data_IF_943712779991
#
_entry.id   IF_943712779991
#
_cell.length_a   1.000
_cell.length_b   1.000
_cell.length_c   1.000
_cell.angle_alpha   90.00
_cell.angle_beta   90.00
_cell.angle_gamma   90.00
#
_symmetry.space_group_name_H-M   'P 1'
#
loop_
_entity.id
_entity.type
_entity.pdbx_description
1 polymer ?
#
# COMPACT_ATOMS: atom_id res chain seq x y z
N UNK A 1 0.05 -21.16 12.51
CA UNK A 1 -0.10 -19.29 13.18
C UNK A 1 -1.00 -18.84 13.31
N UNK A 2 -0.71 -18.13 14.52
CA UNK A 2 -2.56 -17.41 15.19
C UNK A 2 -2.40 -15.99 14.56
N UNK A 3 -1.96 -15.56 13.68
CA UNK A 3 -1.73 -14.06 12.71
C UNK A 3 -1.42 -12.81 13.40
N UNK A 4 -0.85 -12.72 14.42
CA UNK A 4 -0.05 -12.17 15.55
C UNK A 4 0.94 -10.71 14.82
N UNK A 5 1.77 -11.76 14.08
CA UNK A 5 3.41 -11.55 13.46
C UNK A 5 2.92 -11.53 11.61
N UNK A 6 3.09 -10.36 10.87
CA UNK A 6 3.51 -10.85 9.78
C UNK A 6 4.85 -11.54 9.57
N UNK A 7 6.10 -10.91 10.19
CA UNK A 7 7.03 -11.60 10.24
C UNK A 7 8.19 -11.67 11.22
N UNK A 8 8.80 -12.99 11.21
CA UNK A 8 9.99 -13.31 11.99
C UNK A 8 11.07 -12.47 11.71
N UNK A 9 12.13 -11.75 12.62
CA UNK A 9 13.85 -11.73 12.38
C UNK A 9 14.83 -12.69 13.12
N UNK A 10 15.27 -12.94 12.57
CA UNK A 10 16.48 -13.27 13.57
C UNK A 10 16.88 -12.48 14.57
N UNK A 11 17.51 -13.12 15.50
CA UNK A 11 18.06 -12.35 16.60
C UNK A 11 19.03 -10.98 15.86
N UNK A 12 18.84 -9.99 16.06
CA UNK A 12 20.04 -8.41 15.41
C UNK A 12 19.15 -8.53 14.40
N UNK A 13 18.60 -8.93 13.73
CA UNK A 13 18.17 -8.59 12.01
C UNK A 13 16.67 -7.14 12.10
N UNK A 14 16.14 -7.34 13.50
CA UNK A 14 15.01 -6.38 13.23
C UNK A 14 14.52 -5.24 12.41
N UNK A 15 16.06 -4.53 12.44
CA UNK A 15 16.20 -3.43 11.81
C UNK A 15 16.26 -3.57 10.42
N UNK A 16 17.06 -4.78 9.39
CA UNK A 16 16.98 -5.18 8.32
C UNK A 16 15.37 -5.42 7.70
N UNK A 17 15.39 -6.20 8.08
CA UNK A 17 13.53 -7.09 8.15
C UNK A 17 12.65 -5.12 8.19
N UNK A 18 12.58 -4.66 9.31
CA UNK A 18 12.09 -3.00 9.41
C UNK A 18 12.22 -2.25 7.90
N UNK A 19 13.65 -2.15 7.50
CA UNK A 19 14.15 -1.41 6.27
C UNK A 19 13.39 -1.73 5.19
N UNK A 20 13.71 -3.34 5.18
CA UNK A 20 12.80 -3.99 4.02
C UNK A 20 11.19 -3.91 3.50
N UNK A 21 10.57 -3.52 4.43
CA UNK A 21 9.59 -3.46 5.11
C UNK A 21 9.07 -1.34 4.40
N UNK A 22 9.77 -0.83 5.31
CA UNK A 22 9.37 0.36 5.12
C UNK A 22 9.95 0.73 3.84
N UNK A 23 11.17 0.05 2.97
CA UNK A 23 11.24 0.47 1.20
C UNK A 23 10.24 0.06 0.51
N UNK A 24 9.35 -0.77 1.19
CA UNK A 24 8.03 -1.56 0.28
C UNK A 24 7.01 -0.85 0.39
N UNK A 25 6.65 0.14 1.18
CA UNK A 25 5.34 1.15 1.72
C UNK A 25 6.12 1.68 1.30
N UNK A 26 7.09 2.41 1.20
CA UNK A 26 7.50 3.83 0.65
C UNK A 26 7.63 3.68 -1.05
N UNK A 27 7.83 2.74 -1.58
CA UNK A 27 7.58 2.68 -3.03
C UNK A 27 5.98 3.12 -3.64
N UNK A 28 5.22 2.87 -2.49
CA UNK A 28 3.75 2.91 -3.05
C UNK A 28 3.33 4.32 -2.83
N UNK A 29 2.19 4.37 -3.75
CA UNK A 29 1.46 5.50 -3.89
C UNK A 29 0.54 5.89 -2.22
N UNK A 30 1.23 6.82 -1.66
CA UNK A 30 1.29 6.93 -0.29
C UNK A 30 -0.91 7.29 0.05
N UNK A 31 -1.26 7.99 -1.01
CA UNK A 31 -2.71 7.97 -1.04
C UNK A 31 -3.73 7.50 -1.47
N UNK A 32 -3.13 6.28 -2.23
CA UNK A 32 -3.80 4.68 -2.35
C UNK A 32 -3.71 3.60 -1.59
N UNK A 33 -2.48 4.04 -0.80
CA UNK A 33 -2.55 2.80 0.58
C UNK A 33 -3.05 3.71 1.43
N UNK A 34 -3.35 4.62 1.68
CA UNK A 34 -4.38 5.60 3.33
C UNK A 34 -6.25 4.83 3.20
N UNK A 35 -6.47 5.04 1.21
CA UNK A 35 -7.58 4.87 0.90
C UNK A 35 -8.14 3.22 1.12
N UNK A 36 -7.01 2.26 0.49
CA UNK A 36 -7.24 1.01 0.79
C UNK A 36 -7.16 0.70 2.58
N UNK A 37 -6.02 1.15 2.93
CA UNK A 37 -6.41 0.74 4.59
C UNK A 37 -7.44 1.04 5.32
N UNK A 38 -7.82 2.21 4.71
CA UNK A 38 -9.16 3.01 5.48
C UNK A 38 -10.67 1.91 4.91
N UNK A 39 -10.84 0.99 3.50
CA UNK A 39 -11.75 0.41 3.06
C UNK A 39 -11.06 -0.90 3.76
N UNK A 40 -10.00 -1.26 3.97
CA UNK A 40 -9.75 -2.47 4.69
C UNK A 40 -10.44 -2.47 6.24
N UNK A 41 -10.52 -1.43 6.85
CA UNK A 41 -10.93 -0.85 8.28
C UNK A 41 -12.45 -1.60 8.33
N UNK A 42 -12.98 -1.17 7.22
CA UNK A 42 -14.50 -1.17 6.85
C UNK A 42 -14.85 -2.76 6.23
N UNK A 43 -14.16 -3.19 5.38
CA UNK A 43 -14.60 -4.43 5.14
C UNK A 43 -14.23 -5.20 5.83
N UNK A 44 -13.34 -5.77 7.06
CA UNK A 44 -13.49 -6.70 8.34
C UNK A 44 -14.29 -6.51 9.24
N UNK A 45 -15.52 -5.83 9.31
CA UNK A 45 -16.29 -6.03 9.93
C UNK A 45 -18.11 -6.78 9.29
N UNK A 46 -18.12 -6.97 7.79
CA UNK A 46 -18.37 -7.10 7.61
C UNK A 46 -18.39 -8.10 6.10
N UNK A 47 -19.49 -9.21 6.03
CA UNK A 47 -19.55 -10.56 4.95
C UNK A 47 -18.95 -9.83 3.55
N UNK A 48 -18.60 -10.48 2.74
CA UNK A 48 -18.60 -10.79 1.52
C UNK A 48 -20.45 -10.17 0.46
N UNK A 49 -20.58 -9.03 0.20
CA UNK A 49 -22.18 -9.02 -0.02
C UNK A 49 -21.79 -7.86 -1.03
N UNK A 50 -23.22 -7.97 -2.05
CA UNK A 50 -23.09 -6.52 -2.94
C UNK A 50 -22.66 -5.86 -2.71
N UNK A 51 -23.39 -5.39 -1.48
CA UNK A 51 -22.83 -3.71 -1.02
C UNK A 51 -20.84 -3.61 -0.60
N UNK A 52 -20.34 -4.63 -0.21
CA UNK A 52 -19.14 -4.89 -0.03
C UNK A 52 -18.41 -4.85 -0.89
N UNK A 53 -19.26 -5.08 -2.46
CA UNK A 53 -18.17 -5.37 -3.67
C UNK A 53 -18.73 -4.46 -4.49
N UNK A 54 -19.55 -3.90 -4.26
CA UNK A 54 -19.82 -2.21 -4.79
C UNK A 54 -19.09 -0.92 -4.30
N UNK A 55 -19.23 -0.73 -2.69
CA UNK A 55 -18.30 -0.51 -1.71
C UNK A 55 -16.55 -0.28 -2.68
N UNK A 56 -16.01 -1.69 -2.89
CA UNK A 56 -14.72 -1.81 -3.31
C UNK A 56 -14.48 -0.94 -4.29
N UNK A 57 -15.43 -1.70 -5.75
CA UNK A 57 -15.44 -1.18 -7.07
C UNK A 57 -15.50 -0.01 -7.21
N UNK A 58 -16.30 1.20 -6.40
CA UNK A 58 -16.24 2.23 -6.05
C UNK A 58 -15.50 2.82 -5.71
N UNK A 59 -14.44 2.34 -4.89
CA UNK A 59 -13.13 3.32 -4.21
C UNK A 59 -12.24 2.79 -4.98
N UNK A 60 -11.97 1.74 -5.48
CA UNK A 60 -10.91 1.35 -6.71
C UNK A 60 -11.30 2.58 -7.72
N UNK A 61 -12.14 2.93 -8.50
CA UNK A 61 -12.62 3.13 -9.51
C UNK A 61 -11.53 4.82 -9.09
N UNK A 62 -12.61 5.25 -8.50
CA UNK A 62 -12.23 6.71 -7.62
C UNK A 62 -10.32 7.03 -7.91
N UNK A 63 -10.23 5.96 -6.81
CA UNK A 63 -8.47 5.87 -6.45
C UNK A 63 -7.52 5.66 -7.80
N UNK A 64 -8.43 5.17 -8.86
CA UNK A 64 -7.48 4.74 -9.75
C UNK A 64 -7.21 6.13 -11.25
N UNK A 65 -8.47 7.34 -10.94
CA UNK A 65 -9.00 8.42 -11.05
C UNK A 65 -7.83 9.88 -10.84
N UNK A 66 -7.17 9.02 -9.85
CA UNK A 66 -6.71 10.24 -9.28
C UNK A 66 -5.00 10.46 -9.72
N UNK A 67 -4.52 12.23 -9.30
CA UNK A 67 -3.20 12.42 -10.07
C UNK A 67 -2.16 11.68 -9.60
N UNK A 68 -2.36 10.88 -8.43
CA UNK A 68 -1.54 9.90 -7.86
C UNK A 68 -1.56 8.41 -9.05
N UNK A 69 -2.21 8.31 -8.90
CA UNK A 69 -2.47 7.01 -10.34
C UNK A 69 -1.93 7.06 -11.37
N UNK A 70 -2.46 8.43 -12.27
CA UNK A 70 -1.96 8.74 -13.44
C UNK A 70 -0.66 8.80 -13.38
N UNK A 71 0.27 9.54 -12.30
CA UNK A 71 1.70 9.57 -12.14
C UNK A 71 2.38 8.18 -12.03
N UNK A 72 1.68 7.32 -11.02
CA UNK A 72 2.24 6.13 -10.97
C UNK A 72 2.37 5.06 -12.30
N UNK A 73 1.17 5.06 -12.87
CA UNK A 73 1.40 4.55 -13.90
C UNK A 73 2.08 4.73 -15.09
N UNK A 74 2.69 6.68 -15.23
CA UNK A 74 3.34 6.97 -15.70
C UNK A 74 4.50 6.73 -15.75
N UNK A 75 5.39 6.50 -14.78
CA UNK A 75 6.78 6.26 -13.73
C UNK A 75 6.75 4.69 -14.61
N UNK A 76 5.57 4.05 -13.78
CA UNK A 76 5.83 2.35 -14.68
C UNK A 76 6.32 2.54 -16.06
N UNK A 77 5.57 3.21 -16.97
CA UNK A 77 5.63 3.08 -18.36
C UNK A 77 6.76 3.39 -18.82
N UNK A 78 7.11 4.90 -18.61
CA UNK A 78 8.36 5.24 -18.55
C UNK A 78 9.67 4.60 -17.60
N UNK A 79 9.63 4.03 -16.96
CA UNK A 79 10.87 3.31 -16.56
C UNK A 79 11.42 3.98 -15.55
N UNK A 80 11.21 4.48 -14.72
CA UNK A 80 11.75 5.93 -13.35
C UNK A 80 10.82 5.91 -12.54
N UNK A 81 11.08 6.19 -11.23
CA UNK A 81 10.54 6.22 -9.73
C UNK A 81 9.72 7.19 -10.43
N UNK A 82 8.13 6.71 -9.74
CA UNK A 82 7.07 8.24 -9.32
C UNK A 82 7.53 9.16 -8.31
N UNK A 83 6.98 10.42 -8.55
CA UNK A 83 7.78 11.53 -8.09
C UNK A 83 7.77 11.68 -6.38
N UNK A 84 7.12 10.90 -5.67
CA UNK A 84 6.80 10.16 -4.40
C UNK A 84 8.26 9.70 -3.73
N UNK A 85 8.78 8.71 -4.46
CA UNK A 85 10.07 8.11 -4.01
C UNK A 85 11.19 9.07 -4.24
N UNK A 86 11.29 9.65 -2.99
CA UNK A 86 12.90 10.46 -2.60
C UNK A 86 13.24 9.44 -1.59
N UNK A 87 15.25 9.93 -2.09
CA UNK A 87 16.08 9.32 -1.64
C UNK A 87 15.64 8.76 -0.02
N UNK A 88 15.95 7.68 0.29
CA UNK A 88 15.83 7.11 1.78
C UNK A 88 16.25 7.97 2.68
N UNK A 89 15.67 8.56 3.82
CA UNK A 89 16.25 9.13 5.56
C UNK A 89 17.06 8.22 6.10
N UNK A 90 17.25 6.92 5.61
CA UNK A 90 18.11 5.74 6.24
C UNK A 90 19.07 5.17 5.66
N UNK A 91 20.34 6.13 6.15
CA UNK A 91 21.63 5.95 6.49
C UNK A 91 22.04 5.04 7.52
#
# INVERSE_FOLDING_TARGET
MIGLVHMIAGAGAVDTTLVEILRSLLRSGPGAQREIKALLGRLSAEPVSDVTRELTARTIARVRATKEAKEGFAAFVDKREPGWVSEPLLG
#
